data_IF_441705651167
#
_entry.id   IF_441705651167
#
_cell.length_a   1.000
_cell.length_b   1.000
_cell.length_c   1.000
_cell.angle_alpha   90.00
_cell.angle_beta   90.00
_cell.angle_gamma   90.00
#
_symmetry.space_group_name_H-M   'P 1'
#
loop_
_entity.id
_entity.type
_entity.pdbx_description
1 polymer ?
#
# COMPACT_ATOMS: atom_id res chain seq x y z
N UNK A 1 -8.41 -12.32 -1.01
CA UNK A 1 -8.04 -11.36 -0.60
C UNK A 1 -8.21 -9.80 -1.10
N UNK A 2 -7.48 -9.33 -2.07
CA UNK A 2 -7.47 -7.81 -2.86
C UNK A 2 -9.32 -7.78 -3.33
N UNK A 3 -9.92 -8.41 -3.58
CA UNK A 3 -11.39 -8.33 -3.68
C UNK A 3 -11.70 -7.90 -2.46
N UNK A 4 -11.79 -8.32 -1.33
CA UNK A 4 -12.41 -7.33 -0.24
C UNK A 4 -11.72 -6.26 0.38
N UNK A 5 -10.54 -6.27 0.21
CA UNK A 5 -9.63 -4.97 0.01
C UNK A 5 -10.63 -3.45 -0.49
N UNK A 6 -10.98 -4.27 -1.68
CA UNK A 6 -11.70 -3.08 -2.41
C UNK A 6 -13.40 -3.05 -2.42
N UNK A 7 -13.87 -4.13 -1.47
CA UNK A 7 -14.88 -4.15 -0.89
C UNK A 7 -15.53 -2.71 0.15
N UNK A 8 -17.00 -2.73 0.39
CA UNK A 8 -17.25 -1.67 1.21
C UNK A 8 -17.72 -2.61 2.35
N UNK A 9 -16.97 -3.18 2.87
CA UNK A 9 -16.66 -3.96 4.15
C UNK A 9 -16.26 -2.62 5.03
N UNK A 10 -17.02 -2.96 6.42
CA UNK A 10 -16.73 -1.43 7.28
C UNK A 10 -15.19 -1.58 7.91
N UNK A 11 -14.83 -2.97 8.03
CA UNK A 11 -13.46 -3.74 8.75
C UNK A 11 -13.18 -4.68 7.96
N UNK A 12 -11.59 -4.21 7.39
CA UNK A 12 -11.04 -4.97 6.45
C UNK A 12 -9.68 -5.89 7.46
N UNK A 13 -10.55 -7.18 7.70
CA UNK A 13 -9.41 -7.81 8.22
C UNK A 13 -9.71 -8.98 7.86
N UNK A 14 -8.61 -10.00 8.32
CA UNK A 14 -8.70 -11.47 7.44
C UNK A 14 -9.95 -12.19 7.88
N UNK A 15 -10.50 -12.33 8.78
CA UNK A 15 -11.75 -12.50 9.91
C UNK A 15 -13.29 -12.02 8.87
N UNK A 16 -13.21 -11.29 8.51
CA UNK A 16 -14.52 -10.07 8.12
C UNK A 16 -14.04 -10.32 6.49
N UNK A 17 -13.24 -10.53 5.83
CA UNK A 17 -13.07 -10.08 4.60
C UNK A 17 -13.22 -12.07 4.13
N UNK A 18 -13.00 -13.02 5.45
CA UNK A 18 -13.02 -14.63 5.44
C UNK A 18 -14.66 -15.06 4.83
N UNK A 19 -15.46 -14.51 5.72
CA UNK A 19 -16.48 -14.18 6.03
C UNK A 19 -17.25 -13.72 4.83
N UNK A 20 -17.05 -12.69 3.96
CA UNK A 20 -17.43 -11.77 2.83
C UNK A 20 -17.12 -13.22 1.43
N UNK A 21 -16.20 -13.83 1.93
CA UNK A 21 -16.00 -14.67 0.47
C UNK A 21 -16.53 -16.29 0.32
N UNK A 22 -17.44 -16.03 1.70
CA UNK A 22 -17.96 -17.11 2.46
C UNK A 22 -17.25 -18.41 2.82
N UNK A 23 -16.15 -18.22 3.11
CA UNK A 23 -14.92 -19.03 4.12
C UNK A 23 -15.48 -18.85 5.65
N UNK A 24 -15.09 -20.20 5.88
CA UNK A 24 -15.96 -20.63 7.14
C UNK A 24 -14.47 -20.35 7.94
N UNK A 25 -13.26 -19.67 7.73
CA UNK A 25 -12.29 -19.63 8.82
C UNK A 25 -11.40 -18.67 8.11
N UNK A 26 -10.22 -18.01 8.84
CA UNK A 26 -9.36 -17.23 8.05
C UNK A 26 -7.90 -17.55 7.75
N UNK A 27 -8.03 -18.92 8.00
CA UNK A 27 -7.11 -19.72 8.03
C UNK A 27 -6.03 -19.88 7.20
N UNK A 28 -6.82 -19.42 5.53
CA UNK A 28 -6.17 -19.47 4.13
C UNK A 28 -5.86 -18.04 3.66
N UNK A 29 -6.37 -16.53 4.66
CA UNK A 29 -5.71 -15.21 4.61
C UNK A 29 -4.97 -15.51 5.81
N UNK A 30 -4.88 -15.75 6.78
CA UNK A 30 -3.55 -15.96 7.65
C UNK A 30 -2.31 -16.61 6.91
N UNK A 31 -2.57 -17.63 6.72
CA UNK A 31 -1.66 -18.55 5.50
C UNK A 31 -1.02 -17.44 4.43
N UNK A 32 -1.51 -16.98 3.87
CA UNK A 32 -1.32 -15.59 2.47
C UNK A 32 0.02 -14.71 3.47
N UNK A 33 -0.72 -14.44 4.61
CA UNK A 33 0.25 -13.10 4.60
C UNK A 33 1.23 -13.36 6.33
N UNK A 34 1.27 -14.65 6.23
CA UNK A 34 2.52 -15.63 7.43
C UNK A 34 3.14 -16.34 7.07
N UNK A 35 2.60 -17.36 5.92
CA UNK A 35 3.54 -18.45 5.71
C UNK A 35 3.57 -18.73 4.42
N UNK A 36 2.68 -17.96 3.41
CA UNK A 36 3.10 -18.21 1.79
C UNK A 36 4.49 -17.83 2.06
N UNK A 37 5.26 -18.31 0.72
CA UNK A 37 6.50 -17.69 0.46
C UNK A 37 6.07 -16.81 -1.34
N UNK A 38 6.48 -16.04 -0.88
CA UNK A 38 6.41 -14.88 -2.05
C UNK A 38 7.38 -14.37 -2.32
N UNK A 39 8.00 -14.46 -3.53
CA UNK A 39 8.69 -13.28 -3.96
C UNK A 39 8.57 -11.82 -4.00
N UNK A 40 8.95 -10.90 -3.46
CA UNK A 40 8.80 -9.64 -3.26
C UNK A 40 9.09 -8.90 -4.26
N UNK A 41 10.52 -9.20 -5.26
CA UNK A 41 10.38 -8.51 -6.54
C UNK A 41 9.52 -9.14 -7.70
N UNK A 42 9.23 -10.20 -7.69
CA UNK A 42 8.42 -10.66 -8.97
C UNK A 42 7.01 -10.15 -8.33
N UNK A 43 6.43 -10.35 -7.10
CA UNK A 43 5.19 -9.61 -7.33
C UNK A 43 5.47 -8.02 -7.28
N UNK A 44 6.46 -7.42 -6.97
CA UNK A 44 6.55 -5.67 -7.47
C UNK A 44 6.04 -5.91 -8.63
N UNK A 45 6.99 -6.74 -9.48
CA UNK A 45 7.41 -6.60 -10.57
C UNK A 45 6.47 -6.83 -11.90
N UNK A 46 5.57 -7.60 -11.18
CA UNK A 46 4.41 -8.15 -11.80
C UNK A 46 3.21 -7.36 -12.06
N UNK A 47 2.97 -6.69 -10.67
CA UNK A 47 2.00 -4.71 -10.04
C UNK A 47 2.47 -4.02 -11.07
N UNK A 48 3.75 -3.75 -11.17
CA UNK A 48 4.34 -2.89 -11.86
C UNK A 48 4.30 -2.77 -13.23
N UNK A 49 4.18 -4.31 -13.62
CA UNK A 49 3.75 -4.62 -15.38
C UNK A 49 2.21 -4.64 -15.08
N UNK A 50 1.79 -4.73 -14.74
CA UNK A 50 -0.10 -4.60 -14.52
C UNK A 50 -0.85 -3.04 -15.27
N UNK A 51 0.21 -2.16 -13.98
CA UNK A 51 -0.07 -0.90 -14.14
C UNK A 51 0.74 -0.16 -15.29
N UNK A 52 1.52 -0.38 -15.63
CA UNK A 52 2.19 -0.09 -17.20
C UNK A 52 1.51 -0.61 -18.04
N UNK A 53 0.83 -2.00 -18.32
CA UNK A 53 -0.24 -2.27 -19.74
C UNK A 53 -1.68 -1.58 -19.04
N UNK A 54 -2.34 -1.25 -18.28
CA UNK A 54 -4.01 -0.96 -18.41
C UNK A 54 -3.98 0.05 -17.95
N UNK A 55 -2.75 1.23 -17.17
CA UNK A 55 -3.13 2.40 -17.04
C UNK A 55 -1.97 3.57 -17.78
N UNK A 56 -1.21 2.98 -18.66
CA UNK A 56 -0.13 4.21 -19.19
C UNK A 56 -0.43 5.16 -20.21
N UNK A 57 -0.41 6.58 -19.67
CA UNK A 57 -0.41 7.30 -20.20
C UNK A 57 0.79 8.23 -20.57
N UNK A 58 1.33 8.22 -21.82
CA UNK A 58 2.28 9.26 -22.17
C UNK A 58 2.43 10.93 -21.46
N UNK A 59 1.89 11.22 -20.71
CA UNK A 59 2.15 12.52 -19.49
C UNK A 59 1.92 12.19 -18.06
N UNK A 60 2.19 10.77 -18.30
CA UNK A 60 2.36 10.18 -16.41
C UNK A 60 3.71 10.15 -16.01
N UNK A 61 3.39 10.50 -13.98
CA UNK A 61 4.79 10.55 -14.23
C UNK A 61 4.82 9.46 -12.50
N UNK A 62 5.80 9.06 -12.09
CA UNK A 62 6.49 8.32 -11.08
C UNK A 62 6.52 9.10 -9.97
N UNK A 63 5.74 9.07 -9.45
CA UNK A 63 6.26 10.26 -7.78
C UNK A 63 6.86 8.80 -6.62
N UNK A 64 7.94 8.98 -5.81
CA UNK A 64 8.46 8.27 -5.00
C UNK A 64 8.50 9.25 -3.76
N UNK A 65 7.87 9.07 -2.74
CA UNK A 65 7.50 9.34 -1.29
C UNK A 65 8.02 8.44 -0.47
N UNK A 66 8.62 9.37 0.22
CA UNK A 66 8.62 8.16 2.20
C UNK A 66 7.48 8.50 2.79
N UNK A 67 6.77 7.74 3.50
CA UNK A 67 5.90 8.17 4.28
C UNK A 67 6.32 7.33 5.61
N UNK A 68 6.38 8.06 6.77
CA UNK A 68 6.14 7.24 8.20
C UNK A 68 4.70 7.34 9.13
N UNK A 69 5.09 5.50 9.32
CA UNK A 69 3.76 5.65 10.04
C UNK A 69 4.00 5.17 11.49
N UNK A 70 3.56 6.48 12.36
CA UNK A 70 3.76 6.37 13.97
C UNK A 70 3.14 5.06 14.65
N UNK A 71 3.81 4.30 15.53
CA UNK A 71 3.89 2.95 15.87
C UNK A 71 3.96 3.13 17.38
N UNK A 72 2.71 2.83 18.00
CA UNK A 72 2.98 2.05 20.20
C UNK A 72 3.45 0.93 19.79
N UNK A 73 4.76 0.95 20.48
CA UNK A 73 5.57 -0.26 21.03
C UNK A 73 5.87 -1.51 19.59
N UNK A 74 6.60 -1.86 20.29
CA UNK A 74 7.58 -3.23 19.17
C UNK A 74 7.15 -4.52 18.08
N UNK A 75 5.91 -4.12 18.51
CA UNK A 75 5.05 -5.37 17.42
C UNK A 75 4.73 -5.15 16.11
N UNK A 76 5.38 -4.34 15.49
CA UNK A 76 5.47 -4.52 13.99
C UNK A 76 6.52 -4.08 13.68
N UNK A 77 6.06 -4.85 12.34
CA UNK A 77 8.12 -4.94 11.59
C UNK A 77 8.15 -4.17 11.38
N UNK A 78 9.34 -3.58 11.22
CA UNK A 78 10.01 -2.31 10.67
C UNK A 78 9.75 -0.91 11.54
N UNK A 79 9.59 -1.23 12.68
CA UNK A 79 9.21 -0.74 13.70
C UNK A 79 10.61 -0.04 14.64
N UNK A 80 10.64 1.23 14.13
CA UNK A 80 12.24 1.86 14.93
C UNK A 80 11.90 3.07 15.51
N UNK A 81 13.20 4.04 16.61
CA UNK A 81 12.91 5.41 16.68
C UNK A 81 13.62 5.79 15.06
N UNK A 82 12.89 6.30 14.14
CA UNK A 82 13.74 7.16 13.08
C UNK A 82 12.58 8.48 12.76
N UNK A 83 13.58 9.48 12.05
CA UNK A 83 12.81 10.35 11.51
C UNK A 83 11.41 9.83 10.53
N UNK A 84 10.59 10.53 10.81
CA UNK A 84 9.47 10.31 10.35
C UNK A 84 8.80 12.13 9.59
N UNK A 85 8.94 12.18 8.18
CA UNK A 85 8.38 13.13 7.75
C UNK A 85 7.10 13.52 7.77
N UNK A 86 6.09 12.96 8.42
CA UNK A 86 4.81 13.01 8.89
C UNK A 86 4.58 13.61 10.21
N UNK A 87 5.60 13.32 10.76
CA UNK A 87 5.79 13.61 12.72
C UNK A 87 6.88 14.96 12.81
N UNK A 88 7.58 15.39 11.07
CA UNK A 88 8.87 16.41 11.05
C UNK A 88 9.72 15.91 12.64
N UNK A 89 9.68 14.67 13.04
CA UNK A 89 10.67 14.41 14.41
C UNK A 89 11.07 12.90 14.57
N UNK A 90 11.99 12.77 14.83
CA UNK A 90 12.26 11.08 15.66
C UNK A 90 11.49 10.98 16.23
N UNK A 91 10.55 9.71 15.56
CA UNK A 91 9.50 8.90 16.61
C UNK A 91 10.25 7.39 16.65
N UNK A 92 9.23 6.41 17.24
CA UNK A 92 9.01 5.23 17.26
C UNK A 92 8.10 4.93 15.81
N UNK A 93 8.64 4.87 14.58
CA UNK A 93 7.75 4.79 13.42
C UNK A 93 8.02 3.65 12.72
N UNK A 94 6.98 3.22 11.56
CA UNK A 94 7.17 2.59 10.51
C UNK A 94 7.37 3.41 9.30
N UNK A 95 8.92 3.32 8.76
CA UNK A 95 9.12 4.57 7.37
C UNK A 95 8.96 3.05 6.30
N UNK A 96 7.90 4.16 5.30
CA UNK A 96 8.37 3.02 3.80
C UNK A 96 8.78 4.05 2.75
N UNK A 97 9.26 3.28 1.45
CA UNK A 97 9.36 4.47 0.52
C UNK A 97 8.28 3.99 -0.55
N UNK A 98 7.39 4.49 -0.92
CA UNK A 98 6.15 4.72 -1.72
C UNK A 98 6.26 5.08 -3.31
N UNK A 99 6.15 4.09 -4.35
CA UNK A 99 6.27 4.38 -6.00
C UNK A 99 4.61 4.81 -6.16
N UNK A 100 4.09 5.57 -6.71
CA UNK A 100 3.00 6.16 -6.77
C UNK A 100 3.04 6.43 -8.73
N UNK A 101 2.27 5.86 -8.92
CA UNK A 101 2.16 6.21 -10.32
C UNK A 101 0.94 6.97 -10.33
N UNK A 102 0.99 8.46 -11.10
CA UNK A 102 0.24 9.61 -11.47
C UNK A 102 -0.60 9.90 -12.52
N UNK A 103 -1.29 10.03 -13.18
CA UNK A 103 -1.82 10.25 -14.78
C UNK A 103 -1.41 11.67 -14.52
N UNK A 104 -1.83 12.40 -15.55
CA UNK A 104 -1.53 13.91 -15.85
C UNK A 104 -2.68 15.03 -15.14
N UNK A 105 -3.69 14.19 -15.22
CA UNK A 105 -5.09 14.91 -14.80
C UNK A 105 -4.25 15.18 -13.09
N UNK A 106 -3.87 14.46 -12.42
CA UNK A 106 -3.11 14.07 -11.35
C UNK A 106 -2.11 15.03 -10.79
N UNK A 107 -1.16 15.23 -11.35
CA UNK A 107 -0.28 16.45 -11.66
C UNK A 107 -0.52 17.59 -11.60
N UNK A 108 -1.67 17.90 -12.32
CA UNK A 108 -2.30 19.25 -11.81
C UNK A 108 -2.81 19.51 -10.75
N UNK A 109 -3.19 18.75 -10.01
CA UNK A 109 -3.71 18.35 -8.63
C UNK A 109 -2.79 18.99 -7.26
N UNK A 110 -1.82 18.06 -7.72
CA UNK A 110 -1.02 17.94 -6.85
C UNK A 110 0.04 19.23 -6.71
N UNK A 111 0.14 20.29 -7.68
CA UNK A 111 0.45 21.64 -7.82
C UNK A 111 -0.40 22.58 -6.95
N UNK A 112 -1.65 21.72 -6.55
CA UNK A 112 -2.73 22.86 -5.46
C UNK A 112 -2.95 22.12 -4.15
N UNK A 113 -2.04 20.89 -4.33
CA UNK A 113 -2.17 20.58 -2.20
C UNK A 113 -4.09 19.66 -2.32
N UNK A 114 -4.64 19.10 -3.66
CA UNK A 114 -5.84 18.35 -3.38
C UNK A 114 -5.03 16.80 -3.38
N UNK A 115 -4.89 16.20 -2.84
CA UNK A 115 -4.44 14.78 -1.84
C UNK A 115 -4.94 13.60 -3.01
N UNK A 116 -6.05 13.88 -3.72
CA UNK A 116 -7.37 12.81 -3.84
C UNK A 116 -7.75 12.62 -5.39
N UNK A 117 -7.62 12.15 -6.16
CA UNK A 117 -8.33 11.37 -7.60
C UNK A 117 -8.66 9.70 -7.73
N UNK A 118 -9.69 9.81 -8.12
CA UNK A 118 -9.79 7.85 -8.12
C UNK A 118 -8.97 7.25 -9.24
N UNK A 119 -7.83 8.04 -9.43
CA UNK A 119 -6.95 6.83 -10.89
C UNK A 119 -5.19 6.13 -10.27
N UNK A 120 -5.35 7.04 -8.37
CA UNK A 120 -3.64 6.56 -8.13
C UNK A 120 -3.62 4.95 -7.51
N UNK A 121 -2.30 4.48 -8.52
CA UNK A 121 -2.03 2.94 -7.82
C UNK A 121 -0.82 3.30 -6.68
N UNK A 122 -1.07 3.13 -5.55
CA UNK A 122 0.49 3.10 -4.56
C UNK A 122 0.76 2.19 -3.72
N UNK A 123 2.06 1.77 -4.10
CA UNK A 123 3.25 0.76 -4.25
C UNK A 123 4.12 0.91 -3.11
N UNK A 124 3.81 0.17 -1.86
CA UNK A 124 4.63 0.00 -0.32
C UNK A 124 5.59 -0.71 -0.92
N UNK A 125 6.63 -0.58 -0.86
CA UNK A 125 8.07 -0.94 -0.52
C UNK A 125 8.43 -1.10 0.38
N UNK A 126 9.12 -1.70 0.89
CA UNK A 126 10.06 -2.38 2.67
C UNK A 126 11.24 -3.43 2.08
N UNK A 127 12.21 -3.10 1.96
CA UNK A 127 13.52 -4.04 2.45
C UNK A 127 13.17 -4.83 3.13
#
# INVERSE_FOLDING_TARGET
MVLGLLSDLPRKNCWTIAEWVGESTPDAMHHLLSRAKWDADAVRDDVRGYVVEHLHDERSVLVVDETGDVKKGTGTVGVQRQYTGTAGRIENAQVAVYMVYAGFDLVQHLGEGRWFSSSTAVFRWTP
#
